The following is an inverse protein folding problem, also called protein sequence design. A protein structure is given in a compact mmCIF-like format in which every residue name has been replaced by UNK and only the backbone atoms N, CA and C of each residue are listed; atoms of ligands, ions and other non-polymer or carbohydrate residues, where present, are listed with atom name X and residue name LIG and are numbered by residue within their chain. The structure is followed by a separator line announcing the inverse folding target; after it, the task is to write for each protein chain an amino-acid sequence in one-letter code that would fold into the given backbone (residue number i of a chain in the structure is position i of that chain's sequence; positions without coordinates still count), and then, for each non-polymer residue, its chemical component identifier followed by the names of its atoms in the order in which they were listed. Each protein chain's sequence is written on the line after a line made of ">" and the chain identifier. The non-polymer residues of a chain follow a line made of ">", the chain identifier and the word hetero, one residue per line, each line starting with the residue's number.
data_IF_764044403017
#
_entry.id   IF_764044403017
#
_cell.length_a   1.000
_cell.length_b   1.000
_cell.length_c   1.000
_cell.angle_alpha   90.00
_cell.angle_beta   90.00
_cell.angle_gamma   90.00
#
_symmetry.space_group_name_H-M   'P 1'
#
loop_
_entity.id
_entity.type
_entity.pdbx_description
1 polymer ?
#
# COMPACT_ATOMS: atom_id res chain seq x y z
N UNK A 1 -4.17 40.25 15.57
CA UNK A 1 -5.39 40.64 14.73
C UNK A 1 -5.39 40.06 13.49
N UNK A 2 -5.68 38.78 13.19
CA UNK A 2 -6.32 37.53 13.77
C UNK A 2 -5.18 36.20 13.26
N UNK A 3 -5.12 35.31 14.04
CA UNK A 3 -4.31 33.70 13.84
C UNK A 3 -4.55 33.91 12.70
N UNK A 4 -3.85 33.71 11.41
CA UNK A 4 -4.13 33.20 10.32
C UNK A 4 -4.16 31.52 10.92
N UNK A 5 -5.44 31.09 11.20
CA UNK A 5 -5.77 29.69 12.08
C UNK A 5 -5.77 28.72 11.06
N UNK A 6 -4.97 27.58 10.41
CA UNK A 6 -4.69 26.26 10.09
C UNK A 6 -5.33 26.60 8.71
N UNK A 7 -4.54 26.34 7.26
CA UNK A 7 -4.96 26.50 6.67
C UNK A 7 -5.53 24.94 5.70
N UNK A 8 -6.67 24.83 7.09
CA UNK A 8 -7.37 23.89 6.88
C UNK A 8 -8.30 23.83 5.47
N UNK A 9 -8.91 25.24 4.63
CA UNK A 9 -9.15 25.61 3.40
C UNK A 9 -8.38 24.84 2.20
N UNK A 10 -7.25 25.42 2.49
CA UNK A 10 -6.39 25.13 1.83
C UNK A 10 -6.06 23.40 1.42
N UNK A 11 -5.94 23.01 2.49
CA UNK A 11 -6.09 21.78 2.45
C UNK A 11 -7.13 20.90 1.58
N UNK A 12 -8.21 21.22 1.98
CA UNK A 12 -9.55 20.83 1.39
C UNK A 12 -9.89 20.99 -0.58
N UNK A 13 -9.45 22.16 -0.79
CA UNK A 13 -9.13 22.56 -1.95
C UNK A 13 -7.96 21.68 -2.45
N UNK A 14 -7.03 21.44 -1.89
CA UNK A 14 -5.89 20.69 -2.54
C UNK A 14 -6.43 19.31 -2.59
N UNK A 15 -7.33 18.60 -1.36
CA UNK A 15 -7.35 17.54 -2.07
C UNK A 15 -8.43 16.85 -2.76
N UNK A 16 -9.51 17.70 -3.17
CA UNK A 16 -10.29 17.88 -3.92
C UNK A 16 -9.79 18.15 -5.48
N UNK A 17 -9.10 18.84 -5.68
CA UNK A 17 -8.18 19.16 -7.15
C UNK A 17 -7.47 17.95 -7.54
N UNK A 18 -7.04 16.76 -6.62
CA UNK A 18 -6.50 15.92 -6.75
C UNK A 18 -7.03 14.77 -7.40
N UNK A 19 -8.15 15.00 -7.09
CA UNK A 19 -8.93 13.80 -7.11
C UNK A 19 -10.34 14.24 -8.43
N UNK A 20 -9.97 15.04 -8.89
CA UNK A 20 -11.08 15.57 -10.51
C UNK A 20 -10.89 14.92 -11.37
N UNK A 21 -11.93 14.09 -11.69
CA UNK A 21 -11.90 13.10 -12.78
C UNK A 21 -12.58 13.66 -14.15
N UNK A 22 -11.90 14.15 -15.70
CA UNK A 22 -12.62 14.78 -16.54
C UNK A 22 -13.33 13.68 -16.70
N UNK A 23 -14.53 12.54 -17.31
CA UNK A 23 -15.42 12.02 -18.02
C UNK A 23 -15.74 12.70 -19.73
N UNK A 24 -15.24 13.80 -19.70
CA UNK A 24 -15.17 13.89 -21.24
C UNK A 24 -16.77 15.22 -21.07
N UNK A 25 -16.91 15.90 -21.77
CA UNK A 25 -18.02 16.18 -22.18
C UNK A 25 -18.16 17.68 -21.15
N UNK A 26 -17.27 18.18 -20.77
CA UNK A 26 -16.97 19.22 -19.41
C UNK A 26 -17.97 18.84 -18.12
N UNK A 27 -17.96 17.53 -17.83
CA UNK A 27 -18.95 17.04 -16.72
C UNK A 27 -17.79 16.57 -15.92
N UNK A 28 -17.31 17.32 -14.76
CA UNK A 28 -16.15 16.53 -14.14
C UNK A 28 -16.90 16.08 -12.89
N UNK A 29 -17.06 14.81 -12.70
CA UNK A 29 -17.33 13.85 -10.98
C UNK A 29 -15.78 14.17 -10.41
N UNK A 30 -16.12 13.91 -8.70
CA UNK A 30 -15.28 14.21 -8.17
C UNK A 30 -16.38 13.54 -6.35
N UNK A 31 -16.09 11.42 -6.99
CA UNK A 31 -16.06 10.89 -6.01
C UNK A 31 -15.73 11.37 -4.68
N UNK A 32 -15.70 11.48 -3.80
CA UNK A 32 -14.39 12.26 -2.39
C UNK A 32 -14.89 10.50 -1.60
N UNK A 33 -15.45 10.51 -1.50
CA UNK A 33 -15.51 8.92 -0.52
C UNK A 33 -15.17 7.90 -0.86
N UNK A 34 -14.63 7.20 -2.22
CA UNK A 34 -13.42 6.47 -2.43
C UNK A 34 -12.38 6.65 -3.10
N UNK A 35 -11.84 7.56 -2.90
CA UNK A 35 -10.87 8.09 -3.80
C UNK A 35 -9.89 9.49 -2.58
N UNK A 36 -10.66 10.29 -1.81
CA UNK A 36 -10.26 10.91 -0.76
C UNK A 36 -10.08 10.12 0.85
N UNK A 37 -8.92 9.73 1.49
CA UNK A 37 -9.10 8.51 2.84
C UNK A 37 -8.58 9.89 3.82
N UNK A 38 -9.13 10.05 4.68
CA UNK A 38 -8.77 11.00 5.73
C UNK A 38 -8.42 10.15 7.08
N UNK A 39 -6.86 9.92 7.24
CA UNK A 39 -6.35 9.56 8.30
C UNK A 39 -5.42 10.46 9.37
N UNK A 40 -5.64 9.81 10.97
CA UNK A 40 -5.08 10.98 11.81
C UNK A 40 -3.39 10.03 12.24
N UNK A 41 -2.77 10.65 12.07
CA UNK A 41 -1.42 9.85 12.39
C UNK A 41 -0.61 10.50 14.12
N UNK A 42 -0.70 9.48 14.82
CA UNK A 42 -0.51 9.98 16.22
C UNK A 42 1.05 10.41 16.39
N UNK A 43 0.84 11.43 17.06
CA UNK A 43 2.45 12.19 17.23
C UNK A 43 2.55 13.66 16.14
N UNK A 44 1.60 13.74 15.52
CA UNK A 44 1.85 15.12 14.98
C UNK A 44 0.77 15.73 15.37
N UNK A 45 1.37 17.79 14.96
CA UNK A 45 0.92 18.51 15.72
C UNK A 45 -0.65 19.15 14.29
N UNK A 46 -1.46 20.15 14.17
CA UNK A 46 -2.40 20.06 13.22
C UNK A 46 -1.69 20.57 12.34
N UNK A 47 -0.54 21.88 12.34
CA UNK A 47 0.11 22.29 11.15
C UNK A 47 0.95 21.47 10.24
N UNK A 48 0.97 20.33 11.11
CA UNK A 48 2.33 19.35 10.11
C UNK A 48 0.70 18.46 9.29
N UNK A 49 0.01 18.59 9.19
CA UNK A 49 -1.05 18.04 8.64
C UNK A 49 -0.97 18.48 6.81
N UNK A 50 -0.89 17.89 6.16
CA UNK A 50 -0.93 17.78 4.67
C UNK A 50 -1.74 17.05 3.76
N UNK A 51 -1.89 17.58 2.53
CA UNK A 51 -2.62 16.24 1.50
C UNK A 51 -1.13 15.66 1.07
N UNK A 52 -1.27 14.20 0.52
CA UNK A 52 -0.51 13.34 0.60
C UNK A 52 -1.23 13.11 -1.06
N UNK A 53 -0.48 13.61 -2.19
CA UNK A 53 -0.70 13.21 -3.57
C UNK A 53 -0.82 12.11 -3.96
N UNK A 54 -1.47 10.75 -3.05
CA UNK A 54 -0.71 9.10 -3.33
C UNK A 54 -1.45 8.14 -2.02
N UNK A 55 -1.51 7.09 -2.27
CA UNK A 55 -1.93 6.34 -1.45
C UNK A 55 -1.16 5.94 -0.44
N UNK A 56 -1.41 6.40 0.81
CA UNK A 56 -0.54 5.64 2.34
C UNK A 56 -0.76 4.08 2.47
N UNK A 57 0.42 3.28 2.50
CA UNK A 57 0.00 1.95 2.93
C UNK A 57 0.78 1.30 3.86
N UNK A 58 0.06 1.15 5.32
CA UNK A 58 1.00 1.08 6.23
C UNK A 58 1.06 -0.50 6.09
N UNK A 59 2.19 -1.22 5.37
CA UNK A 59 2.29 -2.50 5.30
C UNK A 59 4.03 -2.49 5.44
N UNK A 60 4.72 -3.39 6.45
CA UNK A 60 5.24 -3.85 6.86
C UNK A 60 6.49 -4.70 5.93
N UNK A 61 7.71 -4.24 5.98
CA UNK A 61 8.75 -5.22 4.84
C UNK A 61 8.68 -6.75 4.92
N UNK A 62 8.90 -7.64 4.53
CA UNK A 62 8.32 -8.91 4.69
C UNK A 62 9.80 -9.55 5.03
N UNK A 63 10.80 -9.50 4.18
CA UNK A 63 12.23 -9.71 4.56
C UNK A 63 12.94 -8.68 5.31
N UNK A 64 13.18 -8.46 6.39
CA UNK A 64 13.91 -7.32 7.29
C UNK A 64 15.71 -7.58 6.67
N UNK A 65 16.25 -6.92 6.03
CA UNK A 65 17.76 -6.70 5.57
C UNK A 65 18.16 -7.47 4.29
N UNK A 66 17.06 -7.86 3.55
CA UNK A 66 17.08 -8.30 2.39
C UNK A 66 16.21 -7.12 1.29
N UNK A 67 15.60 -7.01 1.63
CA UNK A 67 14.53 -5.90 1.07
C UNK A 67 14.84 -4.01 1.78
N UNK A 68 14.63 -3.19 0.55
CA UNK A 68 14.73 -1.90 0.77
C UNK A 68 14.03 -1.22 1.43
N UNK A 69 14.36 -0.43 2.56
CA UNK A 69 13.49 0.68 3.62
C UNK A 69 13.04 1.98 2.73
N UNK A 70 13.63 2.26 1.71
CA UNK A 70 13.17 3.36 0.71
C UNK A 70 13.70 2.85 -0.88
N UNK A 71 12.71 2.80 -1.61
CA UNK A 71 12.85 2.64 -3.12
C UNK A 71 12.22 4.18 -4.25
N UNK A 72 13.47 4.92 -4.40
CA UNK A 72 12.93 5.98 -5.37
C UNK A 72 12.37 5.38 -6.80
N UNK A 73 11.22 5.77 -7.27
CA UNK A 73 10.70 4.73 -8.44
C UNK A 73 10.22 3.77 -8.25
N UNK A 74 9.16 3.47 -7.40
CA UNK A 74 8.97 2.07 -7.38
C UNK A 74 7.93 1.41 -8.13
N UNK A 75 8.29 -0.17 -8.92
CA UNK A 75 7.52 -0.54 -9.44
C UNK A 75 6.67 -1.28 -8.52
N UNK A 76 5.11 -1.32 -9.03
CA UNK A 76 3.90 -2.13 -8.27
C UNK A 76 3.64 -2.70 -9.00
N UNK A 77 3.44 -4.05 -8.42
CA UNK A 77 2.81 -4.88 -8.90
C UNK A 77 1.11 -5.02 -8.19
N UNK A 78 -0.51 -5.28 -8.26
CA UNK A 78 -1.03 -5.96 -7.81
C UNK A 78 -1.16 -7.12 -7.74
N UNK A 79 -1.55 -7.98 -7.02
CA UNK A 79 -1.39 -9.71 -7.40
C UNK A 79 -3.03 -10.50 -6.28
N UNK A 80 -3.79 -10.36 -7.17
CA UNK A 80 -5.22 -10.75 -6.60
C UNK A 80 -4.95 -12.21 -5.59
N UNK A 81 -3.73 -12.98 -6.27
CA UNK A 81 -3.66 -14.42 -6.17
C UNK A 81 -2.58 -14.58 -4.90
N UNK A 82 -2.33 -15.52 -3.62
CA UNK A 82 -1.35 -15.79 -2.72
C UNK A 82 0.00 -15.86 -3.33
N UNK A 83 0.97 -15.29 -2.81
CA UNK A 83 2.36 -16.08 -3.58
C UNK A 83 2.60 -17.43 -2.77
N UNK A 84 1.29 -18.83 -2.41
CA UNK A 84 2.28 -19.79 -1.59
C UNK A 84 2.06 -20.88 -2.82
N UNK A 85 3.69 -21.39 -2.52
CA UNK A 85 3.24 -22.83 -2.92
C UNK A 85 2.18 -23.68 -2.63
N UNK A 86 1.54 -24.02 -3.57
CA UNK A 86 0.11 -25.19 -3.29
C UNK A 86 0.52 -26.70 -3.80
N UNK A 87 1.70 -26.93 -2.68
CA UNK A 87 1.67 -28.75 -2.87
C UNK A 87 0.40 -29.38 -3.42
N UNK A 88 0.22 -29.82 -4.77
CA UNK A 88 -1.01 -30.46 -5.01
C UNK A 88 -0.94 -31.36 -3.92
N UNK A 89 -1.62 -32.25 -3.39
CA UNK A 89 -1.44 -33.73 -2.28
C UNK A 89 -1.73 -34.43 -3.79
N UNK A 90 -0.61 -34.84 -4.51
CA UNK A 90 -1.45 -35.60 -5.01
C UNK A 90 -0.40 -37.10 -4.11
N UNK A 91 -0.95 -38.14 -3.46
CA UNK A 91 -0.79 -39.03 -2.45
C UNK A 91 0.33 -39.46 -3.31
N UNK A 92 1.71 -39.04 -3.07
CA UNK A 92 2.90 -39.82 -3.73
C UNK A 92 3.36 -39.78 -2.36
N UNK A 93 3.32 -41.52 -1.61
CA UNK A 93 3.69 -41.72 -0.81
C UNK A 93 5.29 -41.58 -0.57
N UNK A 94 6.21 -40.77 -0.15
CA UNK A 94 7.42 -40.22 -0.58
C UNK A 94 8.53 -41.72 0.50
N UNK A 95 8.50 -42.80 0.14
CA UNK A 95 9.39 -43.66 0.02
C UNK A 95 10.91 -42.85 -0.06
N UNK A 96 11.25 -42.56 1.21
CA UNK A 96 12.71 -41.66 1.28
C UNK A 96 13.21 -43.60 1.62
N UNK A 97 13.77 -44.47 0.83
CA UNK A 97 14.95 -45.62 0.72
C UNK A 97 16.35 -45.16 1.30
N UNK A 98 16.39 -44.95 2.36
CA UNK A 98 17.62 -44.85 2.69
C UNK A 98 18.72 -46.58 1.84
N UNK A 99 19.22 -46.20 0.67
CA UNK A 99 20.21 -47.56 0.47
C UNK A 99 21.52 -47.44 0.63
N UNK A 100 22.63 -47.99 1.22
CA UNK A 100 23.69 -48.08 1.37
C UNK A 100 23.60 -47.61 3.07
N UNK A 101 24.97 -48.83 3.45
CA UNK A 101 25.18 -50.14 3.13
C UNK A 101 26.12 -50.39 4.14
N UNK A 102 26.39 -51.88 4.32
CA UNK A 102 27.25 -53.29 5.54
C UNK A 102 27.34 -53.19 6.51
N UNK A 103 26.26 -53.94 7.43
CA UNK A 103 26.81 -55.18 7.70
C UNK A 103 27.96 -55.47 8.77
N UNK A 104 27.28 -56.28 9.99
CA UNK A 104 27.98 -57.11 11.01
C UNK A 104 29.20 -56.62 11.41
#
# INVERSE_FOLDING_TARGET
>A
MYYTLVNFPDLAIDATATVDIDLGQGLRDIDIKNYIKVGKVPGGQLEDSRVLKGVMINKDVVAPGKMKRKIANPRVILLDCPLEYKRVKIKQMLKCSKKTGVSC
#
